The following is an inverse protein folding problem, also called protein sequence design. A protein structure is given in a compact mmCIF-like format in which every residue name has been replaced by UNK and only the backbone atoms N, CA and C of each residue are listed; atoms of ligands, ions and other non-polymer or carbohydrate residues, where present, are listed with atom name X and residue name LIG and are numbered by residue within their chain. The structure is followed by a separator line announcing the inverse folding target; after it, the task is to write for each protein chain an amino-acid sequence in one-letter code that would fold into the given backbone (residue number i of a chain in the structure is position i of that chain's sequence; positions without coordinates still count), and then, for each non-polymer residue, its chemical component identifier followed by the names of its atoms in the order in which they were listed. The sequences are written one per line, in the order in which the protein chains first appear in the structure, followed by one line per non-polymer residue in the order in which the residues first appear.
data_IF_069366040476
#
_entry.id   IF_069366040476
#
_cell.length_a   1.000
_cell.length_b   1.000
_cell.length_c   1.000
_cell.angle_alpha   90.00
_cell.angle_beta   90.00
_cell.angle_gamma   90.00
#
_symmetry.space_group_name_H-M   'P 1'
#
loop_
_entity.id
_entity.type
_entity.pdbx_description
1 polymer ?
#
# COMPACT_ATOMS: atom_id res chain seq x y z
N UNK A 1 1.21 -3.01 18.10
CA UNK A 1 0.48 -2.99 16.89
C UNK A 1 1.44 -1.93 16.40
N UNK A 2 2.55 -1.55 15.06
CA UNK A 2 3.36 -0.49 14.81
C UNK A 2 2.09 0.27 14.10
N UNK A 3 1.84 1.39 14.57
CA UNK A 3 1.00 2.16 13.76
C UNK A 3 1.72 3.31 13.17
N UNK A 4 2.15 3.03 11.91
CA UNK A 4 3.10 4.03 10.74
C UNK A 4 3.29 5.67 11.10
N UNK A 5 3.74 6.44 10.57
CA UNK A 5 3.39 7.57 10.40
C UNK A 5 2.41 8.80 9.73
N UNK A 6 1.57 7.79 9.26
CA UNK A 6 0.08 8.02 8.27
C UNK A 6 0.53 6.86 7.45
N UNK A 7 -0.55 6.86 6.67
CA UNK A 7 -1.17 5.64 5.30
C UNK A 7 0.12 6.38 4.02
N UNK A 8 -0.53 7.87 4.30
CA UNK A 8 0.80 8.07 3.37
C UNK A 8 2.10 8.24 2.68
N UNK A 9 2.67 7.84 4.19
CA UNK A 9 4.33 7.72 4.29
C UNK A 9 4.45 6.93 4.82
N UNK A 10 3.75 5.33 5.15
CA UNK A 10 4.06 4.32 5.25
C UNK A 10 4.65 3.13 4.46
N UNK A 11 6.32 3.30 4.81
CA UNK A 11 6.88 2.42 3.54
C UNK A 11 6.34 1.07 3.02
N UNK A 12 5.55 -0.18 4.05
CA UNK A 12 4.81 -0.92 4.05
C UNK A 12 3.83 -1.42 2.54
N UNK A 13 4.70 -2.21 1.74
CA UNK A 13 3.58 -2.48 0.39
C UNK A 13 2.47 -2.85 0.45
N UNK A 14 2.15 -3.69 1.41
CA UNK A 14 1.33 -5.08 2.16
C UNK A 14 0.75 -4.49 3.18
N UNK A 15 0.08 -3.35 3.42
CA UNK A 15 -0.30 -2.96 4.77
C UNK A 15 -1.67 -3.13 4.78
N UNK A 16 -2.49 -4.13 5.64
CA UNK A 16 -3.75 -4.03 5.50
C UNK A 16 -4.74 -3.13 6.39
N UNK A 17 -4.37 -2.02 7.32
CA UNK A 17 -4.84 -0.90 7.38
C UNK A 17 -4.75 0.21 7.04
N UNK A 18 -4.47 0.38 5.73
CA UNK A 18 -3.79 1.37 4.99
C UNK A 18 -4.58 2.19 4.33
N UNK A 19 -5.51 3.68 4.83
CA UNK A 19 -6.50 4.01 4.04
C UNK A 19 -6.10 4.89 3.03
N UNK A 20 -4.98 5.14 2.99
CA UNK A 20 -4.63 6.17 1.49
C UNK A 20 -3.58 5.56 0.71
N UNK A 21 -3.33 5.83 -0.86
CA UNK A 21 -2.06 5.10 -1.34
C UNK A 21 -1.11 6.11 -0.99
N UNK A 22 0.05 5.38 -1.16
CA UNK A 22 1.51 6.21 -0.43
C UNK A 22 1.80 7.26 -1.69
N UNK A 23 2.40 8.19 -1.16
CA UNK A 23 3.06 9.45 -2.16
C UNK A 23 4.25 9.36 -2.81
N UNK A 24 3.95 9.30 -4.01
CA UNK A 24 5.38 9.00 -4.80
C UNK A 24 5.74 7.37 -5.57
N UNK A 25 4.71 6.91 -4.84
CA UNK A 25 4.81 5.39 -5.46
C UNK A 25 3.78 4.92 -6.83
N UNK A 26 4.04 3.73 -7.63
CA UNK A 26 2.90 3.19 -8.04
C UNK A 26 2.31 2.36 -7.52
N UNK A 27 1.14 1.88 -8.02
CA UNK A 27 -0.17 1.10 -7.91
C UNK A 27 0.39 0.05 -8.48
N UNK A 28 0.00 -1.07 -7.35
CA UNK A 28 -0.25 -2.43 -8.60
C UNK A 28 -1.44 -2.37 -9.06
N UNK A 29 -1.69 -2.20 -10.03
CA UNK A 29 -3.71 -2.69 -10.06
C UNK A 29 -3.44 -3.92 -11.07
N UNK A 30 -4.70 -4.85 -10.97
CA UNK A 30 -4.53 -6.05 -11.94
C UNK A 30 -6.17 -6.23 -11.67
N UNK A 31 -6.85 -6.43 -12.83
CA UNK A 31 -8.21 -6.44 -12.79
C UNK A 31 -8.94 -7.80 -12.67
N UNK A 32 -7.91 -8.97 -12.46
CA UNK A 32 -8.07 -10.62 -12.41
C UNK A 32 -7.83 -10.79 -11.08
N UNK A 33 -6.84 -9.96 -9.87
CA UNK A 33 -6.94 -10.29 -8.68
C UNK A 33 -7.67 -9.25 -7.71
N UNK A 34 -8.46 -10.50 -6.53
CA UNK A 34 -8.56 -9.33 -5.38
C UNK A 34 -7.66 -9.28 -4.21
N UNK A 35 -7.37 -8.81 -3.72
CA UNK A 35 -6.06 -8.85 -2.32
C UNK A 35 -6.99 -8.15 -1.08
N UNK A 36 -6.93 -8.48 -0.27
CA UNK A 36 -6.99 -8.15 0.84
C UNK A 36 -6.28 -6.79 1.18
N UNK A 37 -5.30 -6.48 0.82
CA UNK A 37 -4.92 -5.17 0.68
C UNK A 37 -5.17 -3.90 -0.22
N UNK A 38 -5.50 -3.03 0.49
CA UNK A 38 -5.62 -1.38 0.31
C UNK A 38 -4.91 -1.07 -0.70
N UNK A 39 -5.00 -0.62 -1.49
CA UNK A 39 -3.42 -0.20 -2.50
C UNK A 39 -2.43 -0.37 -2.63
N UNK A 40 -2.22 -1.66 -3.08
CA UNK A 40 -1.12 -2.56 -2.96
C UNK A 40 0.26 -1.59 -4.05
N UNK A 41 1.36 -1.32 -2.95
CA UNK A 41 2.38 -0.52 -4.31
C UNK A 41 3.40 -2.04 -4.58
N UNK A 42 3.97 -1.12 -5.62
CA UNK A 42 5.17 -1.68 -6.40
C UNK A 42 6.35 -1.58 -5.86
N UNK A 43 6.81 -2.94 -5.40
CA UNK A 43 8.27 -2.86 -4.46
C UNK A 43 8.95 -2.02 -5.29
N UNK A 44 9.54 -1.57 -4.56
CA UNK A 44 11.06 -0.73 -5.03
C UNK A 44 11.92 -1.54 -4.69
N UNK A 45 12.72 -2.18 -5.28
CA UNK A 45 13.75 -2.98 -5.50
C UNK A 45 14.88 -1.91 -4.75
#
# INVERSE_FOLDING_TARGET
TPIGMGSKVCPRPACPQRAFPTIGTQLTVDENTSTFVPYPAVPVS
#
